data_IF_946525707317
#
_entry.id   IF_946525707317
#
_cell.length_a   1.000
_cell.length_b   1.000
_cell.length_c   1.000
_cell.angle_alpha   90.00
_cell.angle_beta   90.00
_cell.angle_gamma   90.00
#
_symmetry.space_group_name_H-M   'P 1'
#
loop_
_entity.id
_entity.type
_entity.pdbx_description
1 polymer ?
#
# COMPACT_ATOMS: atom_id res chain seq x y z
N UNK A 1 -17.90 -1.73 6.00
CA UNK A 1 -18.10 -1.24 7.76
C UNK A 1 -16.65 -0.10 8.05
N UNK A 2 -16.85 0.63 8.73
CA UNK A 2 -15.92 1.57 9.08
C UNK A 2 -14.90 0.23 9.78
N UNK A 3 -13.43 1.22 10.09
CA UNK A 3 -12.44 0.91 10.22
C UNK A 3 -12.46 0.80 11.97
N UNK A 4 -12.61 -0.19 12.98
CA UNK A 4 -12.30 -0.02 14.09
C UNK A 4 -11.49 0.78 14.74
N UNK A 5 -11.82 0.60 16.30
CA UNK A 5 -10.67 1.03 17.18
C UNK A 5 -8.81 0.70 16.99
N UNK A 6 -8.51 1.38 16.59
CA UNK A 6 -6.96 1.37 16.34
C UNK A 6 -6.34 0.83 17.50
N UNK A 7 -5.70 -0.60 17.62
CA UNK A 7 -4.98 -1.27 18.88
C UNK A 7 -3.74 -1.00 18.76
N UNK A 8 -3.21 0.01 17.74
CA UNK A 8 -1.40 -0.21 17.77
C UNK A 8 -1.31 1.13 16.64
N UNK A 9 -0.61 1.98 16.66
CA UNK A 9 0.12 3.02 15.83
C UNK A 9 1.44 3.57 15.82
N UNK A 10 2.54 2.98 15.17
CA UNK A 10 4.04 3.18 15.32
C UNK A 10 4.50 3.70 13.79
N UNK A 11 4.08 4.51 13.89
CA UNK A 11 4.33 5.68 12.18
C UNK A 11 5.84 6.07 12.76
N UNK A 12 6.61 6.09 10.86
CA UNK A 12 7.70 6.40 10.35
C UNK A 12 8.12 7.49 9.64
N UNK A 13 9.19 8.06 9.28
CA UNK A 13 8.60 9.05 8.15
C UNK A 13 10.44 8.84 7.65
N UNK A 14 9.85 9.20 6.40
CA UNK A 14 10.86 9.27 5.19
C UNK A 14 10.87 10.64 4.78
N UNK A 15 11.76 11.32 4.36
CA UNK A 15 11.54 12.69 4.57
C UNK A 15 11.64 12.66 2.26
N UNK A 16 12.15 12.22 1.76
CA UNK A 16 11.85 12.00 0.56
C UNK A 16 12.20 10.80 -0.09
N UNK A 17 11.16 10.23 -0.46
CA UNK A 17 11.03 8.51 -1.06
C UNK A 17 10.44 9.04 -2.46
N UNK A 18 11.30 7.76 -3.00
CA UNK A 18 10.88 7.71 -4.59
C UNK A 18 10.34 6.02 -5.22
N UNK A 19 9.62 5.64 -5.94
CA UNK A 19 9.12 4.58 -5.99
C UNK A 19 9.90 3.89 -7.44
N UNK A 20 11.06 3.76 -7.15
CA UNK A 20 12.16 3.92 -8.38
C UNK A 20 11.80 1.98 -8.54
N UNK A 21 12.45 1.84 -9.94
CA UNK A 21 12.91 0.16 -9.94
C UNK A 21 13.83 -0.52 -11.19
N UNK A 22 14.58 -1.15 -10.75
CA UNK A 22 15.23 -1.82 -12.41
C UNK A 22 14.17 -1.86 -13.10
N UNK A 23 15.02 -1.40 -14.64
CA UNK A 23 13.96 -1.87 -15.54
C UNK A 23 14.09 -3.48 -15.60
N UNK A 24 12.73 -4.40 -15.95
CA UNK A 24 12.17 -5.52 -16.23
C UNK A 24 13.20 -6.44 -14.92
N UNK A 25 12.72 -5.47 -13.66
CA UNK A 25 12.25 -5.83 -12.31
C UNK A 25 11.15 -6.19 -11.65
N UNK A 26 10.64 -7.61 -11.73
CA UNK A 26 9.73 -7.85 -10.94
C UNK A 26 9.48 -8.27 -9.90
N UNK A 27 10.52 -7.82 -8.58
CA UNK A 27 10.48 -7.88 -7.97
C UNK A 27 9.18 -7.80 -6.90
N UNK A 28 8.25 -6.62 -7.24
CA UNK A 28 7.59 -5.81 -6.99
C UNK A 28 6.39 -6.97 -6.78
N UNK A 29 6.18 -7.05 -8.01
CA UNK A 29 4.64 -8.18 -8.81
C UNK A 29 4.67 -9.18 -7.60
N UNK A 30 5.87 -10.05 -7.05
CA UNK A 30 6.29 -11.49 -6.35
C UNK A 30 5.82 -11.09 -4.81
N UNK A 31 6.47 -9.51 -4.76
CA UNK A 31 6.23 -9.10 -3.01
C UNK A 31 5.23 -9.19 -2.81
N UNK A 32 4.21 -7.95 -3.67
CA UNK A 32 2.82 -8.09 -3.44
C UNK A 32 1.41 -9.23 -3.59
N UNK A 33 2.18 -10.09 -4.26
CA UNK A 33 1.14 -11.41 -4.22
C UNK A 33 1.67 -12.43 -3.54
N UNK A 34 2.94 -12.34 -3.06
CA UNK A 34 2.79 -12.84 -1.91
C UNK A 34 2.48 -12.33 -0.45
N UNK A 35 2.17 -11.34 -0.11
CA UNK A 35 1.24 -10.30 0.67
C UNK A 35 -0.31 -10.98 0.47
N UNK A 36 -0.62 -10.70 -0.20
CA UNK A 36 -1.88 -10.89 -0.89
C UNK A 36 -2.35 -12.67 -0.95
N UNK A 37 -1.60 -12.89 -0.45
CA UNK A 37 -1.74 -14.52 -0.47
C UNK A 37 -2.13 -15.16 0.72
N UNK A 38 -1.56 -14.17 1.59
CA UNK A 38 -1.77 -14.09 3.26
C UNK A 38 -2.33 -13.29 3.72
N UNK A 39 -3.51 -12.31 2.66
CA UNK A 39 -4.41 -11.29 2.94
C UNK A 39 -4.20 -10.49 3.78
N UNK A 40 -2.54 -10.08 3.23
CA UNK A 40 -2.23 -8.39 3.38
C UNK A 40 -2.36 -7.82 2.31
N UNK A 41 -3.11 -6.98 2.16
CA UNK A 41 -3.39 -5.88 0.98
C UNK A 41 -2.47 -4.92 1.08
N UNK A 42 -1.77 -4.66 0.36
CA UNK A 42 -0.37 -3.20 0.09
C UNK A 42 -1.07 -2.40 -0.61
N UNK A 43 -1.69 -0.98 -0.28
CA UNK A 43 -2.05 0.25 -0.56
C UNK A 43 -1.09 1.54 -0.72
N UNK A 44 -1.84 2.17 -1.62
CA UNK A 44 -1.10 3.43 -1.88
C UNK A 44 0.37 3.41 -2.33
N UNK A 45 1.15 4.45 -2.63
CA UNK A 45 2.57 5.20 -3.18
C UNK A 45 3.34 3.58 -2.93
N UNK A 46 3.50 3.95 -2.06
CA UNK A 46 4.69 3.15 -1.53
C UNK A 46 4.34 1.92 -1.20
N UNK A 47 3.14 1.39 -0.68
CA UNK A 47 2.68 -0.12 -0.36
C UNK A 47 2.47 -0.88 -1.41
N UNK A 48 1.98 0.12 -2.81
CA UNK A 48 2.19 -0.92 -4.23
C UNK A 48 3.50 0.04 -4.83
N UNK A 49 4.35 0.27 -4.23
CA UNK A 49 5.86 1.00 -4.98
C UNK A 49 5.52 0.77 -6.39
N UNK A 50 4.55 2.25 -6.38
CA UNK A 50 3.93 2.90 -7.78
C UNK A 50 3.72 4.86 -7.58
N UNK A 51 4.43 5.44 -8.46
CA UNK A 51 4.01 6.79 -8.43
C UNK A 51 2.45 7.12 -8.70
N UNK A 52 1.78 7.82 -7.69
CA UNK A 52 0.88 8.10 -7.58
C UNK A 52 0.66 9.65 -6.86
N UNK A 53 -0.26 10.32 -6.90
CA UNK A 53 -0.97 11.45 -6.54
C UNK A 53 -1.45 11.03 -4.97
N UNK A 54 -1.62 12.14 -4.50
CA UNK A 54 -2.18 11.95 -3.03
C UNK A 54 -3.69 11.81 -2.75
N UNK A 55 -4.17 12.33 -3.40
CA UNK A 55 -5.61 11.86 -3.81
C UNK A 55 -6.20 10.77 -4.32
N UNK A 56 -5.07 9.81 -5.05
CA UNK A 56 -5.40 8.41 -5.48
C UNK A 56 -4.99 7.78 -4.36
N UNK A 57 -3.86 7.87 -4.01
CA UNK A 57 -3.58 7.00 -2.50
C UNK A 57 -4.64 6.87 -1.38
N UNK A 58 -5.14 8.02 -0.93
CA UNK A 58 -6.69 8.22 -0.34
C UNK A 58 -7.70 7.25 -0.49
N UNK A 59 -7.86 7.76 -2.07
CA UNK A 59 -8.94 6.86 -2.27
C UNK A 59 -8.68 5.58 -2.98
N UNK A 60 -7.75 5.40 -2.93
CA UNK A 60 -7.50 3.18 -2.63
C UNK A 60 -7.65 3.06 -1.36
N UNK A 61 -6.88 3.66 -0.26
CA UNK A 61 -6.87 3.31 0.91
C UNK A 61 -8.65 3.12 1.58
N UNK A 62 -9.16 4.47 1.44
CA UNK A 62 -10.70 4.22 1.47
C UNK A 62 -11.71 2.97 1.28
N UNK A 63 -11.46 2.75 -0.34
CA UNK A 63 -11.97 1.69 -1.24
C UNK A 63 -11.53 0.54 -1.01
N UNK A 64 -10.03 0.49 -0.92
CA UNK A 64 -9.68 -1.07 -0.02
C UNK A 64 -10.55 -1.57 1.59
N UNK A 65 -10.34 -0.72 1.94
CA UNK A 65 -11.03 -0.40 3.96
C UNK A 65 -12.46 -0.54 3.81
N UNK A 66 -13.06 0.13 2.57
CA UNK A 66 -14.69 -0.10 2.40
C UNK A 66 -14.83 -1.79 1.44
N UNK A 67 -14.17 -2.18 0.75
CA UNK A 67 -14.39 -3.18 -0.13
C UNK A 67 -13.97 -4.45 0.61
N UNK A 68 -13.37 -4.69 1.81
CA UNK A 68 -12.43 -5.66 2.28
C UNK A 68 -13.57 -6.24 3.46
N UNK A 69 -13.78 -7.02 3.43
CA UNK A 69 -15.31 -7.70 4.12
C UNK A 69 -14.82 -9.14 4.66
#
# INVERSE_FOLDING_TARGET
>A
GWIGEVEVVDPTWIEVAYTWSWPGSRWREKALKALEEHGIYQIGRFGRWVFQGIAESIKEGLMAGGAVR
#
